data_IF_141221586585
#
_entry.id   IF_141221586585
#
_cell.length_a   1.000
_cell.length_b   1.000
_cell.length_c   1.000
_cell.angle_alpha   90.00
_cell.angle_beta   90.00
_cell.angle_gamma   90.00
#
_symmetry.space_group_name_H-M   'P 1'
#
loop_
_entity.id
_entity.type
_entity.pdbx_description
1 polymer ?
#
# COMPACT_ATOMS: atom_id res chain seq x y z
N UNK A 1 -13.08 -6.95 -1.02
CA UNK A 1 -11.96 -5.60 -0.99
C UNK A 1 -12.20 -4.72 -0.24
N UNK A 2 -13.70 -4.38 -0.50
CA UNK A 2 -14.18 -3.09 0.14
C UNK A 2 -13.95 -2.76 1.55
N UNK A 3 -14.02 -3.64 2.23
CA UNK A 3 -14.35 -3.87 3.58
C UNK A 3 -12.90 -3.68 4.53
N UNK A 4 -12.20 -4.46 3.52
CA UNK A 4 -10.72 -4.32 3.87
C UNK A 4 -9.99 -2.75 3.51
N UNK A 5 -10.23 -2.52 2.49
CA UNK A 5 -9.59 -0.99 2.18
C UNK A 5 -10.83 -0.21 3.36
N UNK A 6 -11.43 -0.24 3.70
CA UNK A 6 -12.31 0.63 4.66
C UNK A 6 -11.79 0.27 6.14
N UNK A 7 -11.35 -1.29 7.04
CA UNK A 7 -11.18 -1.41 7.95
C UNK A 7 -9.39 -0.38 8.24
N UNK A 8 -8.95 -0.86 6.76
CA UNK A 8 -7.35 -0.05 7.04
C UNK A 8 -7.38 1.17 6.63
N UNK A 9 -8.74 1.63 6.43
CA UNK A 9 -8.41 3.27 6.37
C UNK A 9 -8.79 3.95 7.51
N UNK A 10 -9.65 3.03 8.67
CA UNK A 10 -10.11 3.35 10.05
C UNK A 10 -9.53 3.56 11.21
N UNK A 11 -8.49 2.59 10.89
CA UNK A 11 -6.99 2.90 11.78
C UNK A 11 -5.74 2.81 11.17
N UNK A 12 -4.73 3.82 10.90
CA UNK A 12 -3.46 4.04 9.97
C UNK A 12 -2.59 3.14 11.20
N UNK A 13 -2.56 2.84 12.30
CA UNK A 13 -1.87 1.51 12.89
C UNK A 13 -2.08 0.79 12.05
N UNK A 14 -3.35 0.17 11.96
CA UNK A 14 -3.48 -1.30 11.63
C UNK A 14 -2.67 -1.84 10.05
N UNK A 15 -2.74 -0.60 9.42
CA UNK A 15 -2.34 -0.39 7.90
C UNK A 15 -0.93 -0.79 8.08
N UNK A 16 -0.28 0.13 9.04
CA UNK A 16 1.49 0.17 9.35
C UNK A 16 1.76 -1.06 9.87
N UNK A 17 1.11 -1.87 10.69
CA UNK A 17 1.69 -2.91 11.33
C UNK A 17 1.44 -3.97 10.15
N UNK A 18 0.72 -4.40 9.46
CA UNK A 18 0.10 -5.16 8.52
C UNK A 18 1.75 -4.84 7.21
N UNK A 19 1.56 -3.48 6.86
CA UNK A 19 3.15 -2.98 5.83
C UNK A 19 4.26 -3.61 6.87
N UNK A 20 4.47 -3.31 8.06
CA UNK A 20 5.79 -4.10 8.66
C UNK A 20 6.12 -5.29 8.83
N UNK A 21 4.48 -6.02 9.06
CA UNK A 21 4.71 -7.44 8.89
C UNK A 21 5.04 -7.98 7.23
N UNK A 22 4.66 -7.53 6.28
CA UNK A 22 4.93 -7.87 5.14
C UNK A 22 6.24 -7.62 4.82
N UNK A 23 7.04 -6.60 5.60
CA UNK A 23 8.42 -6.01 5.51
C UNK A 23 9.28 -6.91 6.06
N UNK A 24 8.78 -7.62 7.08
CA UNK A 24 9.41 -8.22 8.01
C UNK A 24 9.65 -10.29 7.27
N UNK A 25 8.30 -10.45 6.91
CA UNK A 25 7.66 -11.82 6.28
C UNK A 25 9.57 -11.65 4.81
N UNK A 26 9.38 -10.40 4.26
CA UNK A 26 10.36 -10.91 2.71
C UNK A 26 11.92 -10.44 3.57
N UNK A 27 12.18 -9.53 4.89
CA UNK A 27 13.59 -10.18 5.25
C UNK A 27 13.28 -11.25 5.96
N UNK A 28 12.80 -12.29 6.42
CA UNK A 28 13.00 -13.15 7.06
C UNK A 28 13.45 -14.13 6.09
N UNK A 29 12.59 -13.89 4.85
CA UNK A 29 13.40 -14.98 3.70
C UNK A 29 14.22 -14.65 3.52
N UNK A 30 14.53 -13.50 3.19
CA UNK A 30 16.01 -12.64 2.37
C UNK A 30 17.31 -13.37 3.66
N UNK A 31 16.68 -13.76 4.64
CA UNK A 31 18.35 -13.95 5.95
C UNK A 31 17.69 -14.91 5.95
N UNK A 32 17.50 -15.96 5.64
CA UNK A 32 16.65 -17.86 5.63
C UNK A 32 17.49 -17.86 4.30
N UNK A 33 16.91 -17.53 3.00
CA UNK A 33 18.35 -17.62 1.12
C UNK A 33 19.72 -17.30 2.07
N UNK A 34 20.16 -16.11 2.47
CA UNK A 34 21.53 -16.17 2.39
C UNK A 34 21.92 -16.64 3.66
N UNK A 35 21.49 -17.74 4.48
CA UNK A 35 22.44 -18.48 5.31
C UNK A 35 22.08 -20.13 4.60
N UNK A 36 21.11 -20.02 4.02
CA UNK A 36 21.21 -21.27 3.24
C UNK A 36 22.17 -20.71 2.00
N UNK A 37 22.71 -20.13 1.32
CA UNK A 37 23.76 -19.34 0.11
C UNK A 37 24.56 -19.82 0.81
N UNK A 38 25.03 -19.35 1.71
CA UNK A 38 26.31 -18.93 2.37
C UNK A 38 26.92 -20.64 2.96
N UNK A 39 25.58 -21.32 3.87
CA UNK A 39 25.53 -22.83 4.24
C UNK A 39 26.13 -23.83 2.52
N UNK A 40 25.44 -23.29 1.06
CA UNK A 40 25.88 -24.06 0.03
C UNK A 40 27.03 -23.67 -0.58
N UNK A 41 27.47 -22.43 -0.91
CA UNK A 41 29.47 -22.08 -0.93
C UNK A 41 30.06 -22.69 -0.26
N UNK A 42 29.72 -23.16 1.65
CA UNK A 42 30.96 -23.75 2.26
C UNK A 42 30.86 -25.06 1.47
N UNK A 43 29.92 -25.52 1.17
CA UNK A 43 29.80 -27.20 1.28
C UNK A 43 30.33 -27.16 -0.12
N UNK A 44 29.92 -26.35 -1.11
CA UNK A 44 31.00 -26.38 -2.59
C UNK A 44 32.20 -25.85 -2.83
N UNK A 45 32.61 -25.09 -1.64
CA UNK A 45 34.39 -24.80 -1.22
C UNK A 45 34.67 -26.04 -0.50
N UNK A 46 34.37 -26.90 -0.06
CA UNK A 46 34.99 -28.18 0.75
C UNK A 46 34.87 -29.41 -0.25
N UNK A 47 34.26 -29.57 -1.00
CA UNK A 47 34.24 -30.54 -1.90
C UNK A 47 34.66 -30.20 -3.29
N UNK A 48 34.43 -29.01 -3.83
CA UNK A 48 35.00 -28.44 -5.13
C UNK A 48 36.46 -27.99 -4.58
N UNK A 49 37.35 -28.02 -3.32
CA UNK A 49 38.45 -27.88 -2.83
C UNK A 49 39.32 -29.29 -2.56
N UNK A 50 38.58 -30.30 -2.27
CA UNK A 50 38.71 -31.71 -2.21
C UNK A 50 39.20 -32.03 -3.39
N UNK A 51 38.03 -31.96 -4.53
CA UNK A 51 38.53 -32.14 -5.97
C UNK A 51 39.21 -31.61 -6.46
N UNK A 52 39.30 -30.94 -6.50
CA UNK A 52 41.19 -29.81 -6.76
C UNK A 52 41.98 -30.36 -6.44
N UNK A 53 42.05 -30.43 -5.13
CA UNK A 53 43.70 -31.19 -4.72
C UNK A 53 43.85 -32.83 -5.03
N UNK A 54 42.64 -33.23 -5.38
CA UNK A 54 42.79 -35.17 -5.72
C UNK A 54 42.69 -35.27 -7.13
N UNK A 55 42.62 -34.38 -8.04
CA UNK A 55 42.54 -34.53 -9.57
C UNK A 55 42.95 -33.56 -10.03
N UNK A 56 44.39 -33.08 -10.32
CA UNK A 56 44.88 -31.94 -10.64
C UNK A 56 44.71 -31.75 -12.83
N UNK A 57 44.90 -32.95 -13.08
CA UNK A 57 44.59 -33.26 -14.53
C UNK A 57 42.98 -33.06 -15.18
N UNK A 58 42.10 -33.51 -14.00
CA UNK A 58 40.69 -33.62 -14.42
C UNK A 58 40.16 -31.97 -14.22
N UNK A 59 40.98 -31.22 -15.08
CA UNK A 59 40.36 -29.56 -14.76
C UNK A 59 38.91 -29.85 -16.87
N UNK A 60 38.03 -29.91 -16.18
CA UNK A 60 36.91 -30.04 -17.05
C UNK A 60 36.88 -29.60 -18.01
N UNK A 61 36.92 -29.09 -19.45
CA UNK A 61 36.65 -28.05 -20.66
C UNK A 61 34.95 -27.27 -20.35
N UNK A 62 34.05 -28.79 -19.45
CA UNK A 62 32.84 -28.51 -19.40
C UNK A 62 32.72 -27.46 -17.96
N UNK A 63 33.90 -27.36 -16.94
CA UNK A 63 33.43 -26.39 -15.77
C UNK A 63 33.64 -24.48 -16.83
N UNK A 64 34.34 -24.14 -17.44
CA UNK A 64 34.20 -23.09 -18.29
C UNK A 64 33.38 -22.49 -18.99
N UNK A 65 32.98 -23.99 -19.69
CA UNK A 65 31.24 -23.74 -20.56
C UNK A 65 30.50 -23.73 -19.16
N UNK A 66 30.20 -24.03 -18.61
CA UNK A 66 29.55 -24.10 -16.99
C UNK A 66 29.37 -22.48 -16.78
N UNK A 67 30.38 -22.22 -16.50
CA UNK A 67 30.86 -20.70 -15.96
C UNK A 67 30.23 -19.80 -17.09
N UNK A 68 31.01 -19.85 -18.70
CA UNK A 68 30.30 -19.33 -19.68
C UNK A 68 28.66 -19.23 -19.55
N UNK A 69 27.70 -20.20 -19.30
CA UNK A 69 26.55 -20.52 -19.77
C UNK A 69 25.95 -20.12 -18.39
N UNK A 70 26.75 -19.92 -17.28
CA UNK A 70 25.88 -18.89 -15.68
C UNK A 70 26.27 -17.76 -15.83
N UNK A 71 27.24 -17.18 -16.70
CA UNK A 71 27.76 -15.87 -16.95
C UNK A 71 26.54 -15.07 -17.72
N UNK A 72 26.16 -15.73 -18.46
CA UNK A 72 25.33 -15.57 -19.92
C UNK A 72 23.76 -15.66 -19.47
N UNK A 73 23.32 -16.31 -18.83
CA UNK A 73 22.13 -16.70 -17.74
C UNK A 73 22.11 -15.55 -16.31
N UNK A 74 23.36 -15.28 -15.90
CA UNK A 74 23.21 -14.63 -15.03
C UNK A 74 23.09 -12.89 -15.72
N UNK A 75 23.48 -12.63 -16.29
CA UNK A 75 23.62 -11.00 -17.71
C UNK A 75 21.94 -11.13 -17.72
N UNK A 76 21.66 -12.05 -18.43
CA UNK A 76 20.11 -11.75 -19.02
C UNK A 76 19.14 -11.76 -17.72
N UNK A 77 19.71 -12.44 -16.88
CA UNK A 77 18.92 -11.70 -15.54
C UNK A 77 18.87 -10.36 -14.71
N UNK A 78 20.26 -9.96 -14.86
CA UNK A 78 20.03 -8.63 -14.67
C UNK A 78 19.91 -7.62 -15.63
N UNK A 79 19.56 -7.84 -17.21
CA UNK A 79 18.82 -7.31 -17.64
C UNK A 79 17.41 -7.19 -17.93
N UNK A 80 16.93 -8.50 -17.00
CA UNK A 80 15.46 -8.65 -17.27
C UNK A 80 15.11 -7.60 -15.51
N UNK A 81 16.01 -8.29 -14.52
CA UNK A 81 15.82 -7.10 -13.26
C UNK A 81 15.62 -5.42 -13.89
N UNK A 82 17.28 -5.32 -14.38
CA UNK A 82 17.10 -3.63 -15.17
C UNK A 82 15.72 -3.19 -15.54
N UNK A 83 15.51 -4.12 -16.67
CA UNK A 83 14.06 -3.47 -17.19
C UNK A 83 12.28 -3.67 -16.61
N UNK A 84 12.75 -4.79 -15.18
CA UNK A 84 11.33 -4.66 -14.32
C UNK A 84 11.36 -3.32 -13.18
N UNK A 85 13.05 -2.66 -13.20
CA UNK A 85 13.17 -1.85 -12.40
C UNK A 85 12.67 -0.65 -12.95
N UNK A 86 12.73 -0.27 -14.05
CA UNK A 86 12.60 1.00 -14.94
C UNK A 86 11.38 0.66 -15.28
N UNK A 87 10.30 -0.55 -15.79
CA UNK A 87 8.90 -0.30 -15.56
C UNK A 87 8.15 -0.54 -13.59
N UNK A 88 8.58 -0.73 -12.66
CA UNK A 88 8.67 -0.21 -11.47
C UNK A 88 9.03 1.39 -11.10
N UNK A 89 9.79 1.85 -12.13
CA UNK A 89 9.89 3.58 -11.75
C UNK A 89 8.86 4.10 -12.47
N UNK A 90 8.50 3.77 -13.46
CA UNK A 90 7.40 4.56 -14.24
C UNK A 90 5.78 4.09 -13.52
N UNK A 91 5.42 2.85 -13.21
CA UNK A 91 4.92 2.71 -12.17
C UNK A 91 4.63 3.80 -10.97
N UNK A 92 5.86 3.77 -10.27
CA UNK A 92 5.99 4.72 -9.21
C UNK A 92 5.44 6.32 -9.95
N UNK A 93 5.65 6.54 -10.91
CA UNK A 93 5.52 8.21 -11.36
C UNK A 93 3.89 7.96 -11.69
N UNK A 94 3.57 7.15 -12.65
CA UNK A 94 1.79 6.98 -12.69
C UNK A 94 1.24 6.84 -11.33
N UNK A 95 1.45 6.01 -10.52
CA UNK A 95 1.07 6.07 -8.85
C UNK A 95 1.39 7.67 -8.53
N UNK A 96 2.46 8.19 -8.36
CA UNK A 96 2.08 9.96 -7.79
C UNK A 96 1.18 10.53 -8.52
N UNK A 97 0.94 10.33 -9.74
CA UNK A 97 -0.46 11.15 -10.75
C UNK A 97 -1.33 10.61 -10.09
N UNK A 98 -1.36 9.66 -10.05
CA UNK A 98 -2.66 9.13 -9.67
C UNK A 98 -3.22 9.59 -8.34
N UNK A 99 -1.90 9.69 -6.87
CA UNK A 99 -2.17 10.26 -5.53
C UNK A 99 -2.66 11.81 -5.87
N UNK A 100 -2.01 12.37 -6.59
CA UNK A 100 -2.20 14.03 -6.83
C UNK A 100 -3.61 13.77 -7.20
N UNK A 101 -3.80 13.71 -8.19
CA UNK A 101 -5.38 13.18 -9.20
C UNK A 101 -6.43 13.02 -7.69
N UNK A 102 -6.27 12.27 -6.76
CA UNK A 102 -7.08 11.32 -5.89
C UNK A 102 -7.26 12.80 -5.14
N UNK A 103 -5.81 13.11 -4.48
CA UNK A 103 -5.70 14.13 -3.67
C UNK A 103 -7.28 15.46 -3.83
N UNK A 104 -6.92 15.85 -4.93
CA UNK A 104 -7.82 16.71 -5.64
C UNK A 104 -9.37 16.62 -5.75
N UNK A 105 -9.71 14.80 -5.86
CA UNK A 105 -11.08 14.54 -5.70
C UNK A 105 -11.23 14.49 -4.27
N UNK A 106 -10.92 14.46 -3.26
CA UNK A 106 -11.14 14.69 -2.01
C UNK A 106 -10.96 15.94 -1.60
N UNK A 107 -10.72 16.77 -2.17
CA UNK A 107 -10.51 18.35 -1.34
C UNK A 107 -11.78 19.23 -2.64
N UNK A 108 -12.01 18.35 -3.81
CA UNK A 108 -13.37 18.59 -4.32
C UNK A 108 -14.27 17.89 -3.33
N UNK A 109 -14.51 16.68 -3.38
CA UNK A 109 -15.39 16.06 -2.48
C UNK A 109 -15.64 17.05 -0.56
N UNK A 110 -14.69 17.77 -0.08
CA UNK A 110 -14.62 18.38 0.87
C UNK A 110 -15.22 19.28 1.00
N UNK A 111 -15.00 20.19 -0.10
CA UNK A 111 -15.94 21.55 -0.40
C UNK A 111 -17.51 21.42 -0.99
N UNK A 112 -17.45 20.43 -1.15
CA UNK A 112 -18.94 19.91 -1.72
C UNK A 112 -20.11 19.49 -0.43
N UNK A 113 -19.02 18.68 0.38
CA UNK A 113 -19.57 18.52 1.40
C UNK A 113 -19.80 19.56 2.58
N UNK A 114 -19.22 20.53 2.55
CA UNK A 114 -19.05 21.74 3.20
C UNK A 114 -19.99 22.83 2.93
N UNK A 115 -20.39 22.80 1.49
CA UNK A 115 -21.27 23.69 0.86
C UNK A 115 -22.60 23.23 1.57
N UNK A 116 -22.86 21.57 1.37
CA UNK A 116 -24.22 20.48 1.73
C UNK A 116 -24.37 21.15 3.47
N UNK A 117 -23.48 20.96 4.09
CA UNK A 117 -23.39 21.36 5.49
C UNK A 117 -24.13 22.50 5.60
N UNK A 118 -23.81 23.84 5.18
CA UNK A 118 -24.09 25.10 5.16
C UNK A 118 -25.36 25.30 4.80
N UNK A 119 -26.26 24.81 3.26
CA UNK A 119 -27.17 24.88 3.01
C UNK A 119 -28.40 23.90 3.71
N UNK A 120 -27.57 22.44 4.27
CA UNK A 120 -28.30 22.06 5.14
C UNK A 120 -29.12 22.67 6.82
N UNK A 121 -27.89 23.99 7.01
CA UNK A 121 -28.38 24.32 8.34
C UNK A 121 -29.08 25.56 7.80
N UNK A 122 -28.80 26.62 7.01
CA UNK A 122 -30.01 27.54 6.70
C UNK A 122 -31.66 27.12 6.27
N UNK A 123 -31.74 25.77 5.84
CA UNK A 123 -32.92 25.27 6.03
C UNK A 123 -33.40 24.94 7.06
N UNK A 124 -32.68 24.13 7.92
CA UNK A 124 -32.97 23.87 9.56
C UNK A 124 -33.58 25.32 10.22
N UNK A 125 -32.44 26.14 10.02
CA UNK A 125 -32.83 27.34 10.68
C UNK A 125 -34.28 27.90 10.03
N UNK A 126 -34.68 28.04 8.88
CA UNK A 126 -35.51 28.67 7.99
C UNK A 126 -36.92 27.54 8.80
N UNK A 127 -36.47 26.15 8.49
CA UNK A 127 -37.77 25.19 9.26
C UNK A 127 -38.14 25.75 10.71
N UNK A 128 -37.00 25.82 11.54
CA UNK A 128 -37.26 26.58 12.94
C UNK A 128 -37.80 27.76 13.21
N UNK A 129 -37.57 29.01 12.49
CA UNK A 129 -38.60 30.09 12.51
C UNK A 129 -40.03 30.24 11.63
N UNK A 130 -40.10 29.02 10.63
CA UNK A 130 -41.49 28.63 10.25
C UNK A 130 -42.31 27.83 11.51
N UNK A 131 -42.06 27.29 12.01
CA UNK A 131 -42.25 25.95 12.90
C UNK A 131 -42.52 27.34 14.18
N UNK A 132 -41.84 28.06 15.15
CA UNK A 132 -42.13 28.89 15.65
C UNK A 132 -42.95 29.68 15.38
N UNK A 133 -43.25 30.24 14.27
CA UNK A 133 -44.17 31.23 14.17
C UNK A 133 -45.23 30.55 13.64
N UNK A 134 -45.86 29.29 13.23
CA UNK A 134 -46.63 28.32 13.22
C UNK A 134 -46.98 28.29 14.71
N UNK A 135 -46.33 28.07 15.80
CA UNK A 135 -46.49 27.53 17.34
C UNK A 135 -46.98 28.85 17.79
N UNK A 136 -46.81 29.54 17.27
CA UNK A 136 -47.41 31.38 18.50
C UNK A 136 -48.64 31.62 17.18
N UNK A 137 -48.70 31.24 16.41
CA UNK A 137 -49.90 31.22 15.47
C UNK A 137 -51.24 29.97 16.47
N UNK A 138 -50.46 29.04 16.30
CA UNK A 138 -51.60 27.82 16.70
C UNK A 138 -51.72 27.53 18.73
N UNK A 139 -50.38 28.13 19.22
CA UNK A 139 -50.81 28.34 20.50
C UNK A 139 -51.31 29.65 21.05
N UNK A 140 -51.54 30.80 20.41
CA UNK A 140 -52.16 31.97 20.47
C UNK A 140 -53.31 32.20 21.29
N UNK A 141 -54.15 30.82 21.29
CA UNK A 141 -55.76 30.92 21.55
C UNK A 141 -56.06 29.73 23.12
N UNK A 142 -55.34 30.18 23.07
CA UNK A 142 -55.22 28.65 24.54
C UNK A 142 -55.31 29.84 26.17
N UNK A 143 -54.90 31.06 26.16
CA UNK A 143 -54.20 32.00 27.39
C UNK A 143 -55.72 32.61 27.64
N UNK A 144 -56.54 33.13 26.95
CA UNK A 144 -57.59 33.86 27.43
C UNK A 144 -59.39 33.44 28.22
N UNK A 145 -59.41 32.48 28.68
CA UNK A 145 -60.47 31.78 29.07
C UNK A 145 -60.76 30.76 30.58
N UNK A 146 -60.06 31.68 31.64
CA UNK A 146 -60.79 31.56 32.78
C UNK A 146 -61.32 32.85 33.64
N UNK A 147 -62.88 32.56 33.60
CA UNK A 147 -63.80 33.22 33.63
C UNK A 147 -63.94 33.14 35.83
N UNK A 148 -64.16 34.10 36.53
CA UNK A 148 -65.48 34.53 36.27
C UNK A 148 -65.11 35.94 36.69
#
# INVERSE_FOLDING_TARGET
MEEIVRSVTEHPLVAMAVCFSALLLVYFLFKSLIKLALMLILVAVVIGGYYYFRYPESRPADLKEAVEQARVGAGKAVDQGKSAYEKSRELIEKGKDAYEKGKEWVDKGKSVLDQGIDKGKDAVEKGKETAGDLGKILGGDAGNRQKP
#
